data_IF_588169106796
#
_entry.id   IF_588169106796
#
_cell.length_a   1.000
_cell.length_b   1.000
_cell.length_c   1.000
_cell.angle_alpha   90.00
_cell.angle_beta   90.00
_cell.angle_gamma   90.00
#
_symmetry.space_group_name_H-M   'P 1'
#
loop_
_entity.id
_entity.type
_entity.pdbx_description
1 polymer ?
#
# COMPACT_ATOMS: atom_id res chain seq x y z
N UNK A 1 -32.39 -5.68 -27.82
CA UNK A 1 -31.10 -6.48 -26.76
C UNK A 1 -30.15 -6.99 -26.98
N UNK A 2 -29.12 -6.02 -26.34
CA UNK A 2 -27.98 -6.70 -26.40
C UNK A 2 -27.60 -7.99 -25.86
N UNK A 3 -27.28 -9.22 -27.25
CA UNK A 3 -26.53 -10.72 -26.68
C UNK A 3 -25.65 -10.35 -25.65
N UNK A 4 -25.78 -11.22 -24.30
CA UNK A 4 -24.93 -10.94 -23.29
C UNK A 4 -23.37 -11.63 -23.63
N UNK A 5 -23.96 -12.73 -24.70
CA UNK A 5 -22.25 -13.54 -25.15
C UNK A 5 -21.43 -13.00 -26.26
N UNK A 6 -21.94 -11.74 -26.90
CA UNK A 6 -21.33 -10.89 -27.96
C UNK A 6 -20.44 -10.06 -27.16
N UNK A 7 -20.70 -9.26 -26.08
CA UNK A 7 -19.83 -8.84 -24.72
C UNK A 7 -18.55 -9.45 -24.23
N UNK A 8 -19.14 -10.98 -23.74
CA UNK A 8 -18.35 -11.99 -23.29
C UNK A 8 -17.42 -12.18 -24.38
N UNK A 9 -17.73 -12.50 -25.83
CA UNK A 9 -16.36 -13.16 -26.79
C UNK A 9 -15.78 -11.73 -27.24
N UNK A 10 -16.30 -10.38 -27.55
CA UNK A 10 -15.42 -9.48 -27.85
C UNK A 10 -14.33 -8.82 -26.26
N UNK A 11 -15.02 -9.22 -25.29
CA UNK A 11 -14.07 -8.78 -24.06
C UNK A 11 -12.76 -10.27 -24.05
N UNK A 12 -13.33 -11.29 -24.35
CA UNK A 12 -12.60 -12.40 -24.39
C UNK A 12 -11.20 -12.13 -25.54
N UNK A 13 -11.84 -11.72 -27.00
CA UNK A 13 -11.11 -11.91 -28.08
C UNK A 13 -10.29 -10.40 -27.79
N UNK A 14 -10.53 -9.38 -27.14
CA UNK A 14 -9.31 -8.19 -26.43
C UNK A 14 -8.78 -8.56 -25.73
N UNK A 15 -8.88 -9.23 -25.07
CA UNK A 15 -7.73 -9.87 -23.67
C UNK A 15 -7.07 -10.93 -24.10
N UNK A 16 -7.32 -11.76 -25.32
CA UNK A 16 -6.03 -13.27 -25.76
C UNK A 16 -5.30 -12.66 -26.51
N UNK A 17 -5.75 -11.11 -26.92
CA UNK A 17 -4.10 -10.63 -27.53
C UNK A 17 -2.76 -11.19 -26.67
N UNK A 18 -1.37 -11.75 -27.00
CA UNK A 18 -0.34 -11.89 -26.33
C UNK A 18 0.21 -10.76 -25.80
N UNK A 19 -0.10 -9.89 -25.82
CA UNK A 19 0.04 -8.47 -25.63
C UNK A 19 -0.52 -8.73 -23.98
N UNK A 20 -1.23 -8.92 -23.26
CA UNK A 20 -1.77 -9.35 -22.29
C UNK A 20 -1.46 -10.12 -21.72
N UNK A 21 -1.05 -11.33 -21.81
CA UNK A 21 -0.85 -12.57 -21.23
C UNK A 21 0.50 -12.39 -20.37
N UNK A 22 1.38 -11.74 -21.04
CA UNK A 22 2.80 -11.34 -19.74
C UNK A 22 2.35 -10.73 -18.49
N UNK A 23 3.12 -10.83 -17.46
CA UNK A 23 2.92 -9.96 -16.06
C UNK A 23 3.49 -8.81 -16.69
N UNK A 24 4.36 -8.17 -17.79
CA UNK A 24 4.67 -7.45 -18.47
C UNK A 24 3.88 -6.39 -19.31
N UNK A 25 2.57 -7.39 -19.67
CA UNK A 25 1.13 -7.02 -20.18
C UNK A 25 0.42 -5.85 -19.30
N UNK A 26 0.23 -6.99 -18.01
CA UNK A 26 -0.91 -6.63 -17.15
C UNK A 26 -0.64 -5.19 -15.90
N UNK A 27 1.03 -5.07 -15.98
CA UNK A 27 1.21 -3.98 -14.70
C UNK A 27 1.07 -2.99 -15.85
N UNK A 28 0.70 -1.48 -15.19
CA UNK A 28 0.71 -0.39 -15.89
C UNK A 28 2.26 0.18 -16.17
N UNK A 29 3.15 0.26 -17.70
CA UNK A 29 3.78 0.56 -18.23
C UNK A 29 4.01 1.77 -18.56
N UNK A 30 5.00 2.62 -17.64
CA UNK A 30 5.06 4.13 -18.40
C UNK A 30 6.26 3.95 -18.25
N UNK A 31 6.71 5.14 -18.87
CA UNK A 31 8.40 5.95 -19.40
C UNK A 31 8.94 6.04 -18.16
N UNK A 32 10.27 6.00 -18.06
CA UNK A 32 11.00 5.96 -17.00
C UNK A 32 11.13 7.77 -16.58
N UNK A 33 10.61 8.48 -15.96
CA UNK A 33 11.23 9.95 -15.30
C UNK A 33 12.21 9.97 -15.02
N UNK A 34 13.03 9.09 -14.49
CA UNK A 34 14.42 8.79 -13.64
C UNK A 34 15.34 8.46 -14.61
N UNK A 35 14.91 8.26 -16.07
CA UNK A 35 16.20 7.56 -16.44
C UNK A 35 17.49 8.42 -16.80
N UNK A 36 18.76 8.28 -16.47
CA UNK A 36 19.65 9.18 -16.55
C UNK A 36 19.84 9.97 -15.34
N UNK A 37 19.13 9.94 -15.08
CA UNK A 37 19.39 10.59 -13.50
C UNK A 37 20.47 9.91 -12.77
N UNK A 38 21.31 10.36 -11.64
CA UNK A 38 21.88 9.96 -10.56
C UNK A 38 21.10 10.46 -9.07
N UNK A 39 20.56 9.62 -8.40
CA UNK A 39 19.55 9.71 -7.42
C UNK A 39 20.24 9.44 -6.14
N UNK A 40 20.52 11.20 -5.58
CA UNK A 40 21.14 11.07 -3.85
C UNK A 40 20.35 10.77 -3.01
N UNK A 41 19.80 9.94 -1.98
CA UNK A 41 19.30 9.90 -0.78
C UNK A 41 18.95 10.99 0.20
N UNK A 42 18.92 12.23 -0.76
CA UNK A 42 18.51 13.59 -0.06
C UNK A 42 17.79 13.47 1.67
N UNK A 43 16.50 13.28 1.11
CA UNK A 43 15.09 13.08 2.75
C UNK A 43 14.81 12.11 2.76
N UNK A 44 14.52 11.72 4.18
CA UNK A 44 14.14 10.68 4.65
C UNK A 44 12.73 10.84 4.48
N UNK A 45 11.95 10.13 4.89
CA UNK A 45 10.36 9.79 4.75
C UNK A 45 9.66 10.57 6.10
N UNK A 46 10.47 10.57 7.54
CA UNK A 46 10.43 11.16 8.37
C UNK A 46 12.12 11.47 8.58
N UNK A 47 11.88 13.10 9.22
CA UNK A 47 13.13 13.18 10.37
C UNK A 47 13.95 11.97 10.98
N UNK A 48 13.24 11.10 11.54
CA UNK A 48 13.74 9.89 12.24
C UNK A 48 13.57 8.73 11.36
N UNK A 49 13.31 8.90 9.88
CA UNK A 49 13.48 7.34 9.20
C UNK A 49 15.28 7.04 9.28
N UNK A 50 15.46 5.66 9.26
CA UNK A 50 16.78 5.42 9.11
C UNK A 50 17.33 5.77 7.77
N UNK A 51 18.69 6.32 7.28
CA UNK A 51 18.98 6.78 6.04
C UNK A 51 19.47 5.62 5.17
N UNK A 52 19.61 4.66 5.70
CA UNK A 52 20.05 3.17 5.69
C UNK A 52 19.24 2.60 5.43
N UNK A 53 18.85 1.32 4.43
CA UNK A 53 17.43 0.81 4.03
C UNK A 53 17.74 -0.97 5.22
N UNK A 54 16.51 -0.94 5.84
CA UNK A 54 16.26 -2.09 6.36
C UNK A 54 15.19 -3.38 5.61
N UNK A 55 15.81 -4.31 4.81
CA UNK A 55 14.74 -5.10 4.40
C UNK A 55 14.38 -5.57 5.49
N UNK A 56 13.17 -5.94 5.67
CA UNK A 56 12.13 -6.86 6.19
C UNK A 56 11.32 -7.94 4.95
N UNK A 57 10.98 -8.56 5.26
CA UNK A 57 10.87 -10.14 4.48
C UNK A 57 9.32 -9.90 3.54
N UNK A 58 8.60 -8.88 4.56
CA UNK A 58 7.38 -8.18 4.24
C UNK A 58 7.03 -7.39 3.47
N UNK A 59 8.50 -6.52 3.05
CA UNK A 59 8.48 -5.16 2.77
C UNK A 59 9.74 -5.06 1.87
N UNK A 60 10.15 -5.98 1.24
CA UNK A 60 11.44 -6.18 0.41
C UNK A 60 11.54 -5.17 -0.80
N UNK A 61 12.69 -4.71 -0.82
CA UNK A 61 13.12 -3.05 -1.89
C UNK A 61 12.20 -2.17 -1.68
N UNK A 62 11.46 -1.99 -0.62
CA UNK A 62 10.31 -0.54 -0.43
C UNK A 62 11.32 1.05 -0.07
N UNK A 63 13.22 0.56 0.41
CA UNK A 63 13.67 1.57 0.50
C UNK A 63 15.05 1.70 -0.43
N UNK A 64 14.82 0.54 -1.54
CA UNK A 64 15.32 0.73 -2.61
C UNK A 64 15.31 1.61 -3.83
N UNK A 65 16.15 2.83 -4.15
CA UNK A 65 15.94 3.46 -4.74
C UNK A 65 15.48 3.24 -6.89
N UNK A 66 14.28 4.04 -6.76
CA UNK A 66 13.96 3.40 -8.11
C UNK A 66 15.30 3.16 -9.46
N UNK A 67 14.81 2.44 -10.61
CA UNK A 67 15.77 1.83 -11.05
C UNK A 67 16.13 2.61 -12.11
N UNK A 68 17.25 4.01 -12.49
CA UNK A 68 17.73 4.95 -13.55
C UNK A 68 17.85 4.55 -14.66
N UNK A 69 18.28 3.35 -14.74
CA UNK A 69 19.09 2.74 -16.13
C UNK A 69 17.89 1.86 -17.19
N UNK A 70 16.39 2.15 -16.20
CA UNK A 70 15.54 1.34 -17.14
C UNK A 70 14.88 2.59 -17.88
N UNK A 71 14.67 2.05 -19.24
CA UNK A 71 13.55 3.03 -20.06
C UNK A 71 12.74 3.28 -19.51
N UNK A 72 11.80 2.29 -18.60
CA UNK A 72 10.38 1.66 -18.56
C UNK A 72 10.19 1.73 -16.66
N UNK A 73 8.94 1.70 -15.98
CA UNK A 73 8.70 1.52 -14.89
C UNK A 73 7.68 1.00 -15.36
N UNK A 74 6.92 0.06 -13.78
CA UNK A 74 5.87 -0.62 -13.77
C UNK A 74 5.31 -0.23 -12.32
N UNK A 75 3.73 0.56 -12.79
CA UNK A 75 2.75 0.49 -12.15
C UNK A 75 2.07 0.02 -11.43
N UNK A 76 1.98 -0.63 -10.15
CA UNK A 76 0.90 -1.53 -9.64
C UNK A 76 0.17 -0.71 -8.68
N UNK A 77 -0.83 -1.53 -7.92
CA UNK A 77 -1.77 -1.33 -7.37
C UNK A 77 -1.26 -1.44 -5.96
N UNK A 78 -1.56 -0.29 -5.08
CA UNK A 78 -0.75 -0.48 -3.76
C UNK A 78 -1.62 -1.54 -2.71
N UNK A 79 -2.70 -2.25 -3.08
CA UNK A 79 -3.64 -3.15 -2.40
C UNK A 79 -2.76 -4.38 -2.46
N UNK A 80 -2.09 -4.33 -3.62
CA UNK A 80 -0.84 -5.82 -3.28
C UNK A 80 -0.09 -5.74 -2.36
N UNK A 81 0.43 -4.74 -1.56
CA UNK A 81 0.96 -4.36 -0.31
C UNK A 81 0.25 -4.13 0.41
N UNK A 82 -0.86 -3.13 1.11
CA UNK A 82 -1.91 -2.77 2.00
C UNK A 82 -2.76 -2.00 1.41
N UNK A 83 -4.08 -2.07 1.88
CA UNK A 83 -5.32 -1.11 1.27
C UNK A 83 -5.63 0.00 1.96
N UNK A 84 -4.54 0.09 2.89
CA UNK A 84 -4.93 1.66 3.43
C UNK A 84 -3.92 2.73 3.17
N UNK A 85 -3.60 3.64 2.31
CA UNK A 85 -2.93 4.67 1.78
C UNK A 85 -1.85 5.42 2.77
N UNK A 86 -1.90 5.13 3.90
CA UNK A 86 -0.97 5.61 4.90
C UNK A 86 0.53 5.88 4.46
N UNK A 87 1.41 5.12 3.34
CA UNK A 87 2.53 5.78 3.01
C UNK A 87 2.14 7.06 2.55
N UNK A 88 1.03 7.37 2.05
CA UNK A 88 0.59 8.84 1.27
C UNK A 88 0.56 9.51 2.49
N UNK A 89 0.25 9.69 3.50
CA UNK A 89 -0.98 10.30 4.44
C UNK A 89 0.50 10.56 5.29
N UNK A 90 1.50 10.32 6.11
CA UNK A 90 2.11 9.54 7.23
C UNK A 90 3.50 10.49 7.05
N UNK A 91 3.69 11.33 5.57
CA UNK A 91 4.73 12.02 5.54
C UNK A 91 4.56 13.65 6.45
N UNK A 92 5.75 13.68 7.20
CA UNK A 92 6.32 14.60 8.34
C UNK A 92 5.80 15.95 7.15
N UNK A 93 6.26 16.26 6.64
CA UNK A 93 5.62 17.48 6.03
C UNK A 93 3.87 18.09 5.82
N UNK A 94 3.31 16.88 5.60
CA UNK A 94 1.75 17.10 5.94
C UNK A 94 1.61 17.97 7.32
N UNK A 95 2.00 17.23 8.70
CA UNK A 95 2.04 17.57 10.11
C UNK A 95 0.55 17.48 9.86
N UNK A 96 -0.11 16.09 9.98
CA UNK A 96 -1.70 15.83 10.22
C UNK A 96 -1.72 15.70 11.97
N UNK A 97 -2.86 16.05 12.39
CA UNK A 97 -3.20 15.54 13.59
C UNK A 97 -4.06 14.59 14.00
N UNK A 98 -4.66 14.62 12.87
CA UNK A 98 -6.24 13.60 13.00
C UNK A 98 -6.24 12.63 11.48
N UNK A 99 -6.55 11.46 11.66
CA UNK A 99 -6.75 10.48 10.41
C UNK A 99 -8.37 9.72 11.11
N UNK A 100 -9.04 10.07 9.82
CA UNK A 100 -10.41 9.57 9.45
C UNK A 100 -10.08 8.15 8.40
N UNK A 101 -10.00 6.80 8.88
CA UNK A 101 -9.82 5.95 8.21
C UNK A 101 -10.83 5.87 7.94
N UNK A 102 -11.19 4.89 6.85
CA UNK A 102 -12.28 4.05 6.23
C UNK A 102 -11.82 2.67 5.78
N UNK A 103 -12.06 1.50 6.41
CA UNK A 103 -11.63 -0.04 5.59
C UNK A 103 -12.62 -0.68 4.81
N UNK A 104 -12.59 -1.22 3.55
CA UNK A 104 -13.87 -1.75 3.04
C UNK A 104 -12.75 -2.70 2.45
N UNK A 105 -11.97 -3.23 3.09
CA UNK A 105 -11.18 -4.75 2.50
C UNK A 105 -11.88 -5.77 3.30
N UNK A 106 -11.70 -6.84 1.89
CA UNK A 106 -12.36 -8.38 2.26
C UNK A 106 -11.87 -8.85 3.41
N UNK A 107 -13.20 -9.13 4.50
CA UNK A 107 -12.79 -9.88 5.53
C UNK A 107 -13.52 -11.60 5.28
N UNK A 108 -12.69 -12.27 6.37
CA UNK A 108 -13.37 -14.09 5.84
C UNK A 108 -14.64 -14.26 6.41
N UNK A 109 -15.29 -13.60 7.69
CA UNK A 109 -16.24 -13.16 8.18
C UNK A 109 -16.52 -12.61 8.58
N UNK A 110 -18.24 -11.76 8.55
CA UNK A 110 -18.11 -10.59 9.07
C UNK A 110 -17.93 -10.18 10.98
N UNK A 111 -17.62 -11.65 11.25
CA UNK A 111 -17.42 -11.60 12.65
C UNK A 111 -15.64 -11.07 12.96
N UNK A 112 -14.80 -11.42 11.78
CA UNK A 112 -13.43 -11.16 11.93
C UNK A 112 -13.03 -9.73 12.13
N UNK A 113 -11.71 -10.08 13.18
CA UNK A 113 -11.34 -8.51 14.08
C UNK A 113 -11.18 -8.18 12.49
N UNK A 114 -11.56 -6.37 12.00
CA UNK A 114 -11.01 -5.51 10.93
C UNK A 114 -9.82 -4.74 11.22
N UNK A 115 -8.51 -5.32 11.93
CA UNK A 115 -7.51 -4.35 12.18
C UNK A 115 -6.29 -4.78 11.02
N UNK A 116 -6.40 -6.15 10.58
CA UNK A 116 -5.09 -6.97 9.42
C UNK A 116 -4.38 -4.98 8.60
N UNK A 117 -5.09 -4.65 8.05
CA UNK A 117 -4.85 -3.82 7.05
C UNK A 117 -3.75 -2.57 7.76
N UNK A 118 -4.84 -2.25 8.76
CA UNK A 118 -4.50 -1.05 9.85
C UNK A 118 -3.30 -1.62 10.25
N UNK A 119 -3.11 -2.54 11.17
CA UNK A 119 -1.80 -3.40 11.09
C UNK A 119 -0.48 -3.32 10.49
N UNK A 120 -0.64 -3.80 9.16
CA UNK A 120 0.04 -3.64 8.13
C UNK A 120 0.90 -2.11 8.36
N UNK A 121 -0.21 -0.92 8.10
CA UNK A 121 0.14 0.34 8.31
C UNK A 121 0.83 0.70 9.52
N UNK A 122 1.04 0.41 10.18
CA UNK A 122 1.38 0.62 11.88
C UNK A 122 2.69 -0.14 11.32
N UNK A 123 3.18 -1.27 10.83
CA UNK A 123 4.48 -2.22 10.65
C UNK A 123 5.11 -1.12 9.84
N UNK A 124 4.55 -1.01 8.54
CA UNK A 124 5.33 -0.06 7.67
C UNK A 124 5.41 1.04 7.79
N UNK A 125 4.63 2.15 9.18
CA UNK A 125 4.88 3.20 9.37
C UNK A 125 6.49 2.89 10.57
N UNK A 126 6.65 1.93 11.13
CA UNK A 126 7.57 2.00 12.52
C UNK A 126 8.99 1.54 11.55
N UNK A 127 8.57 0.58 10.21
CA UNK A 127 9.58 0.58 9.45
C UNK A 127 10.67 1.64 8.77
N UNK A 128 9.63 3.25 8.46
CA UNK A 128 9.99 4.18 8.01
C UNK A 128 9.91 5.26 9.00
N UNK A 129 10.13 4.57 10.59
CA UNK A 129 10.09 5.88 11.72
C UNK A 129 9.38 6.70 11.97
N UNK A 130 8.03 6.17 11.24
CA UNK A 130 7.06 7.51 11.36
C UNK A 130 5.88 7.30 12.31
N UNK A 131 5.72 8.22 13.36
CA UNK A 131 4.51 8.10 14.32
C UNK A 131 3.31 7.81 13.73
N UNK A 132 3.08 6.50 14.98
CA UNK A 132 1.38 6.01 14.34
C UNK A 132 1.47 5.74 15.91
N UNK A 133 -0.03 5.62 16.32
CA UNK A 133 -0.28 5.04 17.26
C UNK A 133 -0.25 3.56 17.46
N UNK A 134 -0.12 3.07 18.23
CA UNK A 134 0.53 1.46 18.79
C UNK A 134 -0.73 0.34 18.46
N UNK A 135 -1.26 0.21 17.23
CA UNK A 135 -2.63 -0.13 16.64
C UNK A 135 -2.58 -1.43 17.60
N UNK A 136 -1.17 -2.68 17.22
CA UNK A 136 -1.01 -3.76 18.15
C UNK A 136 -1.30 -3.87 19.26
N UNK A 137 -1.26 -2.90 20.07
CA UNK A 137 -1.71 -3.07 21.76
C UNK A 137 -2.96 -2.76 21.90
N UNK A 138 -3.48 -1.89 21.44
CA UNK A 138 -4.90 -0.96 22.13
C UNK A 138 -5.88 -1.99 21.00
N UNK A 139 -5.68 -2.75 19.51
CA UNK A 139 -6.35 -4.18 19.00
C UNK A 139 -6.50 -5.06 19.56
N UNK A 140 -5.53 -5.43 20.71
CA UNK A 140 -5.74 -6.75 21.72
C UNK A 140 -7.26 -6.10 22.24
N UNK A 141 -7.31 -5.50 23.21
CA UNK A 141 -8.65 -5.22 23.64
C UNK A 141 -9.71 -5.00 22.92
N UNK A 142 -9.76 -4.69 22.08
CA UNK A 142 -11.06 -4.16 21.21
C UNK A 142 -11.32 -6.28 20.48
N UNK A 143 -10.36 -6.91 20.17
CA UNK A 143 -10.65 -8.17 19.53
C UNK A 143 -11.57 -8.99 20.43
N UNK A 144 -11.27 -8.43 21.88
CA UNK A 144 -11.83 -9.19 22.98
C UNK A 144 -13.79 -8.89 23.14
N UNK A 145 -14.69 -8.06 22.46
CA UNK A 145 -15.47 -7.85 22.22
C UNK A 145 -16.22 -7.63 21.00
N UNK A 146 -17.47 -7.73 21.21
CA UNK A 146 -17.78 -7.90 19.33
C UNK A 146 -17.69 -6.71 18.27
N UNK A 147 -17.42 -6.87 16.76
CA UNK A 147 -16.89 -5.84 16.23
C UNK A 147 -17.44 -4.35 16.29
N UNK A 148 -17.27 -3.35 16.12
CA UNK A 148 -18.13 -2.12 15.83
C UNK A 148 -17.46 -1.29 15.04
N UNK A 149 -18.84 -0.20 14.79
CA UNK A 149 -18.90 0.47 13.54
C UNK A 149 -17.40 1.20 13.46
N UNK A 150 -17.00 1.63 14.65
CA UNK A 150 -15.45 2.94 14.78
C UNK A 150 -14.61 2.37 15.68
N UNK A 151 -13.65 2.32 15.61
CA UNK A 151 -12.88 2.28 16.80
C UNK A 151 -12.36 4.05 16.60
N UNK A 152 -11.22 4.35 18.33
CA UNK A 152 -10.39 5.16 18.37
C UNK A 152 -9.04 4.99 18.65
N UNK A 153 -8.34 5.06 17.69
CA UNK A 153 -6.78 4.91 18.38
C UNK A 153 -5.66 6.00 18.60
N UNK A 154 -5.31 5.89 20.30
CA UNK A 154 -4.75 7.68 20.65
C UNK A 154 -3.39 6.75 20.98
N UNK A 155 -2.66 7.47 20.43
CA UNK A 155 -1.12 7.80 21.29
C UNK A 155 -0.92 7.95 22.52
N UNK A 156 -0.59 7.02 23.52
CA UNK A 156 -0.76 7.52 25.03
C UNK A 156 0.77 8.28 25.35
N UNK A 157 0.12 9.63 25.22
CA UNK A 157 1.04 10.47 25.71
C UNK A 157 1.84 10.72 26.51
#
# INVERSE_FOLDING_TARGET
>A
MLNPGFWKDFINNIFTSSVLDTRKGRAGRVFNPLRGLSLIPCFPFSPFSPTSPSDNTLFKGLTEPAPTNSKTLYLVDGGLTFNLPFPLLLRSQRAVDIYISFDFSSREHDNSPPFKELLLSEKWARLNNCLFPPIHDLAAEYIKHPPKECYVFKDPV
#
